data_IF_290819692429
#
_entry.id   IF_290819692429
#
_cell.length_a   1.000
_cell.length_b   1.000
_cell.length_c   1.000
_cell.angle_alpha   90.00
_cell.angle_beta   90.00
_cell.angle_gamma   90.00
#
_symmetry.space_group_name_H-M   'P 1'
#
loop_
_entity.id
_entity.type
_entity.pdbx_description
1 polymer ?
#
# COMPACT_ATOMS: atom_id res chain seq x y z
N UNK A 1 8.59 -11.06 -28.68
CA UNK A 1 7.40 -10.27 -27.47
C UNK A 1 8.32 -9.42 -26.38
N UNK A 2 8.99 -7.87 -26.34
CA UNK A 2 9.57 -7.53 -25.76
C UNK A 2 8.44 -6.86 -24.30
N UNK A 3 9.05 -7.85 -23.58
CA UNK A 3 8.31 -7.31 -22.10
C UNK A 3 8.52 -6.01 -21.88
N UNK A 4 7.25 -4.99 -21.69
CA UNK A 4 8.04 -3.93 -21.23
C UNK A 4 9.17 -3.66 -19.88
N UNK A 5 10.09 -2.85 -20.16
CA UNK A 5 11.19 -2.88 -18.86
C UNK A 5 10.24 -1.79 -18.29
N UNK A 6 9.66 -2.89 -17.21
CA UNK A 6 9.50 -1.88 -15.96
C UNK A 6 10.38 -1.04 -15.17
N UNK A 7 10.48 0.14 -15.67
CA UNK A 7 11.48 0.92 -14.57
C UNK A 7 11.13 1.10 -13.40
N UNK A 8 11.30 0.16 -12.52
CA UNK A 8 10.24 -0.07 -11.00
C UNK A 8 11.51 0.94 -10.59
N UNK A 9 10.96 2.49 -10.36
CA UNK A 9 12.50 3.01 -9.46
C UNK A 9 11.91 2.23 -8.00
N UNK A 10 12.39 1.42 -7.37
CA UNK A 10 12.60 0.78 -6.56
C UNK A 10 12.02 1.84 -5.18
N UNK A 11 12.72 3.02 -5.23
CA UNK A 11 12.31 4.11 -4.43
C UNK A 11 10.87 4.59 -4.17
N UNK A 12 10.19 4.33 -5.85
CA UNK A 12 8.54 4.35 -6.10
C UNK A 12 8.16 3.44 -4.70
N UNK A 13 8.57 2.24 -4.28
CA UNK A 13 7.96 1.17 -3.71
C UNK A 13 8.40 1.76 -2.03
N UNK A 14 9.32 1.95 -2.17
CA UNK A 14 10.45 2.24 -0.39
C UNK A 14 9.47 3.65 0.02
N UNK A 15 8.68 4.51 -0.92
CA UNK A 15 8.13 5.59 -0.52
C UNK A 15 7.18 5.51 -0.51
N UNK A 16 5.82 4.41 -1.65
CA UNK A 16 4.68 4.58 -1.75
C UNK A 16 3.98 3.68 -0.56
N UNK A 17 4.51 2.76 -0.24
CA UNK A 17 4.34 1.90 1.18
C UNK A 17 4.07 2.21 2.08
N UNK A 18 5.08 3.07 2.62
CA UNK A 18 4.76 3.73 4.44
C UNK A 18 3.72 4.97 3.90
N UNK A 19 3.69 5.56 2.80
CA UNK A 19 2.89 6.65 2.43
C UNK A 19 1.07 6.28 2.28
N UNK A 20 0.59 4.91 1.72
CA UNK A 20 -0.29 4.42 1.58
C UNK A 20 -0.34 3.88 3.00
N UNK A 21 0.06 3.34 3.66
CA UNK A 21 0.09 2.93 5.39
C UNK A 21 -0.51 3.71 6.12
N UNK A 22 0.27 5.18 6.09
CA UNK A 22 0.03 6.41 6.89
C UNK A 22 -1.37 7.05 6.19
N UNK A 23 -1.59 7.26 5.49
CA UNK A 23 -2.86 7.75 4.87
C UNK A 23 -4.10 6.43 5.06
N UNK A 24 -3.99 5.65 5.09
CA UNK A 24 -4.85 4.72 5.37
C UNK A 24 -4.93 4.50 6.48
N UNK A 25 -4.35 4.62 8.01
CA UNK A 25 -4.12 4.87 9.50
C UNK A 25 -4.93 6.14 9.57
N UNK A 26 -4.70 7.46 8.83
CA UNK A 26 -5.39 8.96 8.88
C UNK A 26 -6.75 8.34 8.78
N UNK A 27 -6.84 7.92 7.66
CA UNK A 27 -8.50 7.85 7.22
C UNK A 27 -8.97 6.81 7.94
N UNK A 28 -8.46 5.64 8.30
CA UNK A 28 -9.28 4.81 9.38
C UNK A 28 -9.71 5.77 10.76
N UNK A 29 -8.44 6.58 11.61
CA UNK A 29 -8.95 7.64 12.72
C UNK A 29 -10.20 8.43 12.55
N UNK A 30 -9.43 9.43 11.37
CA UNK A 30 -10.29 10.85 11.11
C UNK A 30 -12.04 9.98 10.95
N UNK A 31 -12.56 8.85 9.78
CA UNK A 31 -13.11 8.76 9.09
C UNK A 31 -14.30 7.52 9.95
N UNK A 32 -13.55 6.84 11.62
CA UNK A 32 -13.75 6.33 12.07
C UNK A 32 -14.51 4.78 11.20
N UNK A 33 -13.45 4.38 10.35
CA UNK A 33 -13.97 2.99 9.42
C UNK A 33 -13.74 1.89 10.46
N UNK A 34 -14.93 1.36 9.93
CA UNK A 34 -14.71 -0.09 10.48
C UNK A 34 -13.58 -1.04 10.12
N UNK A 35 -12.66 -1.97 11.22
CA UNK A 35 -11.75 -2.27 10.70
C UNK A 35 -11.56 -3.54 9.14
N UNK A 36 -12.85 -3.48 9.17
CA UNK A 36 -13.10 -4.71 7.97
C UNK A 36 -12.94 -3.94 6.58
N UNK A 37 -12.57 -2.89 6.08
CA UNK A 37 -12.82 -1.89 5.06
C UNK A 37 -11.20 -1.42 4.81
N UNK A 38 -10.27 -1.38 5.39
CA UNK A 38 -9.64 -0.81 6.16
C UNK A 38 -8.30 -1.51 5.24
N UNK A 39 -8.29 -2.63 4.67
CA UNK A 39 -7.09 -3.12 3.95
C UNK A 39 -7.90 -2.68 2.57
N UNK A 40 -9.06 -2.64 2.26
CA UNK A 40 -9.73 -2.04 0.95
C UNK A 40 -9.24 -0.62 0.54
N UNK A 41 -9.18 -0.12 1.29
CA UNK A 41 -8.56 1.48 1.67
C UNK A 41 -7.35 1.52 1.04
N UNK A 42 -6.44 0.61 1.66
CA UNK A 42 -5.05 0.19 1.18
C UNK A 42 -5.45 0.06 0.08
N UNK A 43 -5.53 -0.79 -0.42
CA UNK A 43 -5.52 -1.09 -2.15
C UNK A 43 -6.08 -0.25 -2.80
N UNK A 44 -7.22 0.16 -2.88
CA UNK A 44 -7.49 1.96 -3.35
C UNK A 44 -6.58 3.23 -3.22
N UNK A 45 -6.12 3.22 -2.06
CA UNK A 45 -4.80 4.24 -2.37
C UNK A 45 -3.28 3.83 -2.78
N UNK A 46 -3.35 2.75 -2.71
CA UNK A 46 -2.13 1.90 -3.51
C UNK A 46 -2.41 1.98 -5.45
N UNK A 47 -3.47 1.57 -5.73
CA UNK A 47 -3.72 1.87 -7.23
C UNK A 47 -4.05 3.02 -7.52
N UNK A 48 -4.38 4.12 -6.96
CA UNK A 48 -4.59 5.48 -7.10
C UNK A 48 -3.16 6.01 -7.15
N UNK A 49 -2.36 5.93 -6.49
CA UNK A 49 -1.00 6.67 -6.27
C UNK A 49 -0.16 5.84 -7.25
N UNK A 50 -0.44 4.54 -8.08
CA UNK A 50 0.45 4.23 -8.82
C UNK A 50 -0.04 4.60 -10.29
N UNK A 51 -1.49 4.18 -10.54
CA UNK A 51 -2.14 4.50 -11.72
C UNK A 51 -1.98 6.43 -12.68
N UNK A 52 -1.89 7.03 -11.05
CA UNK A 52 -1.79 8.30 -11.42
C UNK A 52 -0.34 9.39 -11.40
N UNK A 53 0.07 8.38 -10.72
CA UNK A 53 1.43 9.15 -10.20
C UNK A 53 2.95 8.71 -10.81
N UNK A 54 2.99 7.22 -10.34
CA UNK A 54 4.29 6.41 -10.50
C UNK A 54 3.85 6.18 -12.37
N UNK A 55 2.87 5.51 -12.70
CA UNK A 55 2.85 4.72 -14.49
C UNK A 55 1.59 5.03 -15.02
N UNK A 56 2.37 6.74 -15.39
CA UNK A 56 0.53 7.19 -15.94
C UNK A 56 0.86 6.93 -17.29
N UNK A 57 1.66 6.26 -17.77
CA UNK A 57 1.83 5.69 -19.64
C UNK A 57 1.67 4.26 -19.50
N UNK A 58 1.53 4.11 -18.82
CA UNK A 58 2.09 2.53 -18.58
C UNK A 58 0.73 1.60 -17.61
N UNK A 59 -0.84 1.91 -17.92
CA UNK A 59 -1.72 1.35 -17.09
C UNK A 59 -1.77 0.00 -16.81
N UNK A 60 -0.92 -1.39 -17.23
CA UNK A 60 -0.61 -2.69 -16.62
C UNK A 60 0.32 -2.79 -15.66
N UNK A 61 1.08 -1.55 -15.40
CA UNK A 61 2.81 -1.40 -14.80
C UNK A 61 1.68 -0.83 -13.37
N UNK A 62 0.81 0.26 -14.06
CA UNK A 62 0.53 1.06 -13.03
C UNK A 62 -0.28 0.61 -11.99
N UNK A 63 -0.98 -0.50 -12.31
CA UNK A 63 -2.14 -1.65 -12.10
C UNK A 63 -1.37 -2.56 -10.86
N UNK A 64 0.07 -3.25 -11.84
CA UNK A 64 0.48 -4.05 -10.51
C UNK A 64 0.75 -3.24 -9.56
N UNK A 65 1.85 -2.51 -9.69
CA UNK A 65 2.78 -1.83 -8.95
C UNK A 65 1.46 -1.33 -7.85
N UNK A 66 0.26 -0.55 -7.84
CA UNK A 66 -0.34 -0.07 -7.37
C UNK A 66 -1.21 -1.77 -6.26
N UNK A 67 -1.40 -2.44 -6.90
CA UNK A 67 -1.73 -4.06 -6.34
C UNK A 67 -0.27 -4.48 -5.35
N UNK A 68 0.77 -3.90 -5.80
CA UNK A 68 1.68 -4.01 -4.96
C UNK A 68 1.89 -3.07 -3.42
N UNK A 69 1.99 -2.07 -3.85
CA UNK A 69 1.97 -0.66 -2.68
C UNK A 69 0.73 -1.32 -1.98
N UNK A 70 -0.45 -1.38 -2.40
CA UNK A 70 -1.67 -1.56 -1.45
C UNK A 70 -1.69 -2.90 -0.63
N UNK A 71 -0.95 -4.09 -0.88
CA UNK A 71 -1.03 -5.18 -0.19
C UNK A 71 0.47 -5.35 0.72
N UNK A 72 1.67 -4.31 0.11
CA UNK A 72 2.86 -4.17 1.01
C UNK A 72 2.52 -3.51 2.16
N UNK A 73 1.65 -2.16 2.44
CA UNK A 73 1.37 -1.98 3.15
C UNK A 73 0.45 -2.12 4.61
N UNK A 74 -0.88 -3.38 3.61
CA UNK A 74 -1.57 -4.28 4.88
C UNK A 74 -0.60 -4.98 5.47
N UNK A 75 0.33 -5.61 4.67
CA UNK A 75 1.17 -6.60 4.88
C UNK A 75 2.35 -6.09 6.28
N UNK A 76 2.85 -5.17 5.74
CA UNK A 76 3.81 -4.34 7.26
C UNK A 76 3.05 -3.74 8.03
N UNK A 77 1.45 -3.23 7.86
CA UNK A 77 0.93 -2.90 8.98
C UNK A 77 0.71 -3.99 10.41
N UNK A 78 0.27 -5.28 9.24
CA UNK A 78 -0.45 -6.82 9.87
C UNK A 78 1.01 -7.02 10.72
N UNK A 79 2.50 -7.10 10.07
CA UNK A 79 3.78 -7.32 10.56
C UNK A 79 3.93 -6.59 11.83
N UNK A 80 3.49 -5.21 11.48
CA UNK A 80 4.14 -4.12 12.83
C UNK A 80 3.29 -4.32 14.17
N UNK A 81 1.97 -4.76 13.15
CA UNK A 81 0.84 -4.51 14.87
C UNK A 81 1.27 -5.80 15.38
N UNK A 82 1.40 -6.96 15.04
CA UNK A 82 1.80 -8.38 15.21
C UNK A 82 3.02 -8.28 16.30
N UNK A 83 4.25 -7.85 15.82
CA UNK A 83 4.97 -7.52 16.31
C UNK A 83 5.06 -6.13 17.51
N UNK A 84 4.24 -5.37 17.66
CA UNK A 84 4.51 -4.90 18.64
C UNK A 84 3.29 -5.40 19.93
N UNK A 85 2.03 -6.14 19.84
CA UNK A 85 1.42 -7.15 20.16
C UNK A 85 2.38 -8.43 20.92
N UNK A 86 3.06 -9.04 20.41
CA UNK A 86 3.89 -9.69 20.92
C UNK A 86 5.31 -9.17 21.74
N UNK A 87 5.63 -8.01 21.61
CA UNK A 87 6.58 -7.42 22.27
C UNK A 87 5.69 -7.21 23.30
N UNK A 88 4.63 -6.79 23.87
CA UNK A 88 3.75 -6.25 25.02
C UNK A 88 3.12 -7.57 25.22
N UNK A 89 3.16 -8.90 24.99
CA UNK A 89 2.52 -9.74 25.69
C UNK A 89 1.54 -9.95 25.90
N UNK A 90 0.94 -9.39 25.05
CA UNK A 90 -0.37 -9.47 24.25
C UNK A 90 -0.61 -10.55 23.25
N UNK A 91 -1.65 -11.46 23.37
CA UNK A 91 -1.97 -12.43 22.17
C UNK A 91 -2.55 -11.04 21.36
#
# INVERSE_FOLDING_TARGET
>A
MDFPTIHTNFWDAVIAVPFVMLITQLIKVFLKIKKKYVPTIALILGLMISIFISHRHHFIAGLFMGWFYGYAAIGSYASLKTTLLAFRKQK
#
